data_IF_966498626013
#
_entry.id   IF_966498626013
#
_cell.length_a   1.000
_cell.length_b   1.000
_cell.length_c   1.000
_cell.angle_alpha   90.00
_cell.angle_beta   90.00
_cell.angle_gamma   90.00
#
_symmetry.space_group_name_H-M   'P 1'
#
loop_
_entity.id
_entity.type
_entity.pdbx_description
1 polymer ?
#
# COMPACT_ATOMS: atom_id res chain seq x y z
N UNK A 1 4.20 7.01 -19.65
CA UNK A 1 4.04 8.21 -18.94
C UNK A 1 3.62 7.75 -17.24
N UNK A 2 4.30 8.48 -16.29
CA UNK A 2 4.08 8.09 -14.80
C UNK A 2 2.77 8.94 -14.35
N UNK A 3 2.16 8.50 -13.76
CA UNK A 3 1.00 9.18 -12.89
C UNK A 3 0.70 8.99 -11.78
N UNK A 4 1.30 9.96 -10.97
CA UNK A 4 1.05 9.95 -9.62
C UNK A 4 -0.15 10.14 -8.51
N UNK A 5 -1.15 9.50 -7.87
CA UNK A 5 -2.47 9.82 -7.33
C UNK A 5 -2.62 9.66 -6.26
N UNK A 6 -2.54 10.24 -5.33
CA UNK A 6 -2.75 10.22 -4.10
C UNK A 6 -4.04 11.20 -3.31
N UNK A 7 -4.77 10.60 -2.43
CA UNK A 7 -5.95 11.45 -1.63
C UNK A 7 -5.65 11.54 -0.16
N UNK A 8 -5.59 12.55 0.03
CA UNK A 8 -5.21 12.17 1.93
C UNK A 8 -6.52 11.61 3.03
N UNK A 9 -5.54 10.54 3.45
CA UNK A 9 -6.92 10.55 4.15
C UNK A 9 -7.97 9.29 3.75
N UNK A 10 -7.68 8.99 2.03
CA UNK A 10 -8.45 8.28 1.66
C UNK A 10 -8.10 6.50 2.15
N UNK A 11 -9.40 5.42 2.06
CA UNK A 11 -9.19 4.41 2.11
C UNK A 11 -9.69 3.76 0.71
N UNK A 12 -9.35 2.68 0.53
CA UNK A 12 -10.02 1.86 -0.83
C UNK A 12 -11.73 2.18 -0.79
N UNK A 13 -12.50 2.07 -0.15
CA UNK A 13 -13.97 2.54 -0.52
C UNK A 13 -13.88 4.08 -0.65
N UNK A 14 -13.49 4.85 -0.45
CA UNK A 14 -12.83 6.03 -0.94
C UNK A 14 -12.84 6.12 -2.37
N UNK A 15 -11.59 5.68 -3.04
CA UNK A 15 -11.04 5.33 -4.28
C UNK A 15 -12.37 4.89 -4.89
N UNK A 16 -13.29 3.96 -4.65
CA UNK A 16 -14.71 3.32 -5.29
C UNK A 16 -15.56 3.86 -5.33
N UNK A 17 -16.06 5.23 -4.32
CA UNK A 17 -16.99 6.12 -4.79
C UNK A 17 -16.36 7.39 -5.66
N UNK A 18 -14.97 7.55 -6.09
CA UNK A 18 -14.48 7.86 -6.98
C UNK A 18 -15.23 8.15 -8.76
N UNK A 19 -16.16 8.89 -8.67
CA UNK A 19 -17.03 8.66 -10.30
C UNK A 19 -16.54 8.72 -11.66
N UNK A 20 -14.90 9.48 -11.45
CA UNK A 20 -14.50 9.98 -12.68
C UNK A 20 -13.62 8.79 -12.76
N UNK A 21 -12.79 7.99 -11.97
CA UNK A 21 -11.94 7.03 -11.60
C UNK A 21 -12.09 5.75 -12.95
N UNK A 22 -13.04 5.30 -13.53
CA UNK A 22 -13.76 4.54 -14.53
C UNK A 22 -13.46 5.33 -15.85
N UNK A 23 -13.61 6.65 -15.85
CA UNK A 23 -13.34 7.24 -17.05
C UNK A 23 -11.92 7.62 -17.73
N UNK A 24 -11.27 7.98 -15.98
CA UNK A 24 -9.53 8.23 -15.87
C UNK A 24 -8.67 7.46 -16.21
N UNK A 25 -9.11 6.37 -16.01
CA UNK A 25 -8.68 4.81 -16.44
C UNK A 25 -8.59 4.15 -17.54
N UNK A 26 -10.04 4.70 -18.08
CA UNK A 26 -9.82 4.32 -19.91
C UNK A 26 -9.15 5.29 -20.48
N UNK A 27 -9.10 6.39 -20.57
CA UNK A 27 -7.78 7.75 -20.88
C UNK A 27 -6.54 7.05 -20.98
N UNK A 28 -6.56 6.56 -19.36
CA UNK A 28 -4.88 6.57 -19.11
C UNK A 28 -4.73 4.71 -19.64
N UNK A 29 -5.19 4.16 -19.32
CA UNK A 29 -4.92 2.70 -20.00
C UNK A 29 -3.70 2.23 -19.28
N UNK A 30 -3.49 2.11 -17.81
CA UNK A 30 -2.64 1.90 -17.36
C UNK A 30 -1.41 0.49 -17.64
N UNK A 31 -0.03 0.50 -17.67
CA UNK A 31 0.54 -0.94 -18.20
C UNK A 31 0.59 -1.31 -16.84
N UNK A 32 0.94 -0.71 -15.64
CA UNK A 32 1.24 -1.07 -14.66
C UNK A 32 0.44 -0.31 -13.69
N UNK A 33 0.21 -1.12 -12.64
CA UNK A 33 -0.82 0.07 -11.17
C UNK A 33 0.36 -0.49 -10.13
N UNK A 34 0.43 0.18 -9.24
CA UNK A 34 1.46 0.06 -8.01
C UNK A 34 -0.02 0.96 -6.99
N UNK A 35 -0.34 -0.47 -6.35
CA UNK A 35 -1.24 -0.20 -5.45
C UNK A 35 -0.33 -0.04 -3.93
N UNK A 36 -0.50 1.44 -3.46
CA UNK A 36 0.34 1.71 -1.89
C UNK A 36 -1.11 1.73 -0.98
N UNK A 37 -2.04 2.33 -1.30
CA UNK A 37 -3.28 2.19 -0.40
C UNK A 37 -3.98 0.99 0.72
N UNK A 38 -4.03 1.54 1.87
CA UNK A 38 -4.44 0.40 3.08
C UNK A 38 -4.48 1.24 4.16
N UNK A 39 -3.11 1.63 4.95
CA UNK A 39 -2.87 2.21 5.89
C UNK A 39 -4.23 3.13 6.24
N UNK A 40 -5.08 4.14 5.59
CA UNK A 40 -6.54 4.00 6.24
C UNK A 40 -6.74 3.41 6.76
N UNK A 41 -6.86 2.40 5.71
CA UNK A 41 -7.94 1.08 6.12
C UNK A 41 -7.92 0.11 7.72
N UNK A 42 -6.49 0.25 7.38
CA UNK A 42 -5.58 -0.49 8.69
C UNK A 42 -6.10 0.22 9.50
N UNK A 43 -6.30 1.46 9.96
CA UNK A 43 -6.90 2.52 11.01
C UNK A 43 -7.66 2.64 11.28
N UNK A 44 -8.06 1.41 12.36
CA UNK A 44 -9.38 1.37 12.82
C UNK A 44 -9.09 0.27 14.01
N UNK A 45 -10.15 -0.02 15.23
CA UNK A 45 -9.74 -0.58 16.44
C UNK A 45 -9.42 -2.32 16.01
N UNK A 46 -8.64 -2.99 15.91
CA UNK A 46 -8.55 -4.27 15.53
C UNK A 46 -9.32 -4.88 15.27
N UNK A 47 -10.31 -5.29 16.28
CA UNK A 47 -11.19 -5.97 16.25
C UNK A 47 -12.81 -5.45 15.07
N UNK A 48 -12.36 -4.32 14.84
CA UNK A 48 -12.45 -3.41 13.09
C UNK A 48 -12.69 -3.92 11.99
N UNK A 49 -11.18 -4.22 11.84
CA UNK A 49 -10.87 -4.81 11.22
C UNK A 49 -10.84 -5.95 10.05
N UNK A 50 -11.87 -5.63 9.01
CA UNK A 50 -11.85 -7.52 8.60
C UNK A 50 -10.87 -7.37 6.99
N UNK A 51 -10.07 -8.47 6.98
CA UNK A 51 -9.41 -8.81 5.71
C UNK A 51 -10.23 -9.12 4.68
N UNK A 52 -11.16 -10.12 4.96
CA UNK A 52 -11.90 -10.38 3.76
C UNK A 52 -12.73 -9.54 3.32
N UNK A 53 -13.50 -8.51 4.27
CA UNK A 53 -13.75 -7.08 3.48
C UNK A 53 -12.47 -6.08 2.63
N UNK A 54 -11.24 -5.99 3.07
CA UNK A 54 -10.75 -5.08 2.88
C UNK A 54 -9.97 -6.16 1.28
N UNK A 55 -10.08 -7.09 1.47
CA UNK A 55 -9.95 -7.67 -0.04
C UNK A 55 -10.87 -7.79 -1.04
N UNK A 56 -12.37 -7.44 -1.01
CA UNK A 56 -13.64 -7.69 -1.40
C UNK A 56 -13.34 -6.67 -2.48
N UNK A 57 -13.10 -5.52 -1.37
CA UNK A 57 -13.36 -3.75 -2.21
C UNK A 57 -11.69 -3.59 -3.18
N UNK A 58 -10.38 -4.21 -2.49
CA UNK A 58 -9.33 -4.19 -3.62
C UNK A 58 -9.48 -5.37 -5.02
N UNK A 59 -10.39 -6.07 -5.21
CA UNK A 59 -10.79 -6.96 -5.95
C UNK A 59 -11.99 -6.39 -6.61
N UNK A 60 -12.88 -4.93 -6.44
CA UNK A 60 -13.11 -4.21 -7.05
C UNK A 60 -13.14 -3.17 -7.66
N UNK A 61 -11.67 -2.91 -6.75
CA UNK A 61 -10.58 -1.77 -7.37
C UNK A 61 -10.29 -2.20 -8.47
N UNK A 62 -9.26 -3.11 -8.66
CA UNK A 62 -8.75 -4.19 -9.46
C UNK A 62 -9.23 -4.45 -10.71
N UNK A 63 -10.78 -4.63 -10.37
CA UNK A 63 -11.81 -4.74 -11.99
C UNK A 63 -11.74 -3.57 -12.43
N UNK A 64 -11.72 -2.25 -12.21
CA UNK A 64 -11.99 -1.05 -12.63
C UNK A 64 -10.38 -0.91 -13.47
N UNK A 65 -9.23 -1.32 -13.30
CA UNK A 65 -8.12 -0.94 -13.43
C UNK A 65 -8.20 -2.22 -14.45
N UNK A 66 -8.08 -3.35 -14.40
CA UNK A 66 -8.03 -4.47 -15.22
C UNK A 66 -9.42 -4.51 -16.85
N UNK A 67 -10.34 -3.55 -16.37
CA UNK A 67 -11.58 -3.24 -17.24
C UNK A 67 -10.87 -2.16 -18.36
N UNK A 68 -10.13 -1.55 -18.19
CA UNK A 68 -9.53 -0.31 -18.76
C UNK A 68 -8.30 -0.99 -19.60
N UNK A 69 -7.58 -1.69 -18.85
CA UNK A 69 -6.61 -2.75 -19.86
C UNK A 69 -6.45 -3.76 -19.25
N UNK A 70 -6.96 -5.14 -19.69
CA UNK A 70 -6.77 -6.37 -19.25
C UNK A 70 -5.39 -6.49 -18.95
N UNK A 71 -4.53 -5.88 -19.64
CA UNK A 71 -2.62 -6.50 -19.70
C UNK A 71 -2.61 -5.76 -18.19
N UNK A 72 -2.61 -5.07 -17.63
CA UNK A 72 -2.14 -4.11 -16.86
C UNK A 72 -1.84 -4.83 -15.57
N UNK A 73 -0.46 -4.86 -15.12
CA UNK A 73 0.42 -5.70 -14.89
C UNK A 73 -0.31 -5.13 -13.19
N UNK A 74 0.08 -5.69 -12.19
CA UNK A 74 -0.50 -5.32 -10.60
C UNK A 74 0.80 -5.38 -9.56
N UNK A 75 0.94 -4.44 -8.90
CA UNK A 75 2.16 -4.16 -7.76
C UNK A 75 1.44 -3.67 -6.30
N UNK A 76 1.51 -4.98 -5.90
CA UNK A 76 1.01 -4.16 -4.16
C UNK A 76 2.04 -3.97 -3.18
N UNK A 77 2.21 -2.58 -2.76
CA UNK A 77 3.30 -1.91 -1.64
C UNK A 77 2.84 -2.41 -0.58
N UNK A 78 2.85 -3.21 0.65
CA UNK A 78 2.41 -3.50 1.77
C UNK A 78 2.84 -2.23 2.49
N UNK A 79 1.43 -1.87 3.58
CA UNK A 79 2.23 -0.67 4.50
C UNK A 79 2.93 -0.77 5.42
N UNK A 80 3.23 -0.07 5.94
CA UNK A 80 4.22 0.45 6.94
C UNK A 80 3.95 0.05 8.06
N UNK A 81 4.40 -0.04 9.10
CA UNK A 81 4.26 -0.32 10.25
C UNK A 81 4.06 1.52 11.02
N UNK A 82 2.80 1.16 11.14
CA UNK A 82 2.26 2.32 12.13
C UNK A 82 1.79 2.52 13.86
N UNK A 83 1.56 4.02 14.25
CA UNK A 83 0.38 3.77 15.61
C UNK A 83 -0.71 3.95 15.26
N UNK A 84 -1.61 3.29 16.10
CA UNK A 84 -3.12 3.70 15.94
C UNK A 84 -3.15 4.20 17.11
N UNK A 85 -3.48 5.30 16.91
CA UNK A 85 -4.68 5.71 18.15
C UNK A 85 -6.01 5.19 18.53
N UNK A 86 -6.00 5.17 19.55
CA UNK A 86 -6.97 4.51 20.45
C UNK A 86 -7.98 5.73 21.01
N UNK A 87 -8.09 7.20 21.19
CA UNK A 87 -8.23 7.91 21.97
C UNK A 87 -7.69 8.12 22.92
N UNK A 88 -8.10 9.24 23.69
CA UNK A 88 -7.63 9.55 25.01
C UNK A 88 -7.14 8.39 26.11
N UNK A 89 -8.57 7.70 26.57
CA UNK A 89 -8.45 6.75 27.67
C UNK A 89 -7.33 5.42 27.34
N UNK A 90 -7.10 5.07 25.74
CA UNK A 90 -6.25 3.87 25.16
C UNK A 90 -4.46 4.51 25.29
N UNK A 91 -4.82 5.59 24.24
CA UNK A 91 -3.58 6.39 24.59
C UNK A 91 -3.07 5.53 22.51
N UNK A 92 -2.35 5.38 22.18
CA UNK A 92 -1.54 4.91 20.81
C UNK A 92 -0.68 3.87 21.26
N UNK A 93 -0.70 3.24 20.44
CA UNK A 93 -0.03 1.23 20.16
C UNK A 93 0.55 1.42 18.90
N UNK A 94 1.15 -0.22 18.80
CA UNK A 94 1.52 -0.57 17.15
C UNK A 94 0.40 -0.70 16.62
N UNK A 95 0.34 -0.66 15.72
CA UNK A 95 -1.24 -0.89 15.19
C UNK A 95 -1.13 -2.35 14.45
N UNK A 96 -1.53 -3.20 14.93
CA UNK A 96 -1.69 -4.65 14.20
C UNK A 96 -1.91 -5.32 12.91
N UNK A 97 -3.00 -4.22 12.82
CA UNK A 97 -3.62 -4.48 10.67
C UNK A 97 -2.72 -4.34 10.11
N UNK A 98 -1.74 -3.59 10.44
CA UNK A 98 -0.90 -2.98 9.48
C UNK A 98 -0.10 -4.71 8.60
N UNK A 99 0.54 -5.65 10.15
CA UNK A 99 0.46 -6.88 9.22
C UNK A 99 -0.55 -7.78 8.61
N UNK A 100 -1.65 -7.45 9.34
CA UNK A 100 -2.91 -7.91 8.62
C UNK A 100 -3.02 -7.85 6.89
N UNK A 101 -3.34 -6.64 6.63
CA UNK A 101 -2.99 -5.43 5.44
C UNK A 101 -1.74 -6.61 4.60
N UNK A 102 -0.69 -6.45 4.87
CA UNK A 102 0.58 -7.19 4.43
C UNK A 102 -0.11 -8.59 4.16
N UNK A 103 -0.62 -9.24 4.96
CA UNK A 103 -0.84 -10.67 4.86
C UNK A 103 -1.95 -10.67 3.62
N UNK A 104 -2.80 -9.93 3.53
CA UNK A 104 -4.25 -9.67 2.56
C UNK A 104 -3.54 -9.39 0.93
N UNK A 105 -2.87 -8.82 1.17
CA UNK A 105 -2.05 -7.98 -0.22
C UNK A 105 -1.22 -9.33 -0.77
N UNK A 106 -0.48 -10.09 0.08
CA UNK A 106 0.25 -11.33 -0.46
C UNK A 106 -0.90 -12.13 -1.12
N UNK A 107 -1.91 -12.30 -0.66
CA UNK A 107 -3.16 -13.13 -0.84
C UNK A 107 -3.81 -12.32 -2.33
N UNK A 108 -4.01 -11.12 -2.21
CA UNK A 108 -4.90 -10.63 -3.29
C UNK A 108 -3.46 -10.56 -4.81
N UNK A 109 -2.23 -10.89 -3.89
CA UNK A 109 -1.51 -10.86 -5.25
C UNK A 109 -1.23 -12.50 -5.73
N UNK A 110 -1.47 -13.18 -4.83
CA UNK A 110 -1.58 -14.86 -5.33
C UNK A 110 -2.35 -14.64 -6.27
N UNK A 111 -3.87 -14.09 -5.74
CA UNK A 111 -5.11 -14.32 -6.66
C UNK A 111 -4.88 -13.90 -8.10
N UNK A 112 -4.23 -13.09 -8.36
CA UNK A 112 -4.30 -12.02 -9.67
C UNK A 112 -3.49 -11.86 -10.30
N UNK A 113 -2.20 -12.92 -10.22
CA UNK A 113 -0.96 -12.84 -10.69
C UNK A 113 -0.18 -11.53 -10.77
N UNK A 114 -0.18 -10.67 -9.43
CA UNK A 114 0.61 -9.41 -9.33
C UNK A 114 1.50 -9.88 -7.97
N UNK A 115 2.38 -9.12 -8.56
CA UNK A 115 3.62 -9.22 -7.26
C UNK A 115 3.23 -8.10 -6.48
N UNK A 116 4.26 -8.33 -4.97
CA UNK A 116 4.09 -7.76 -3.80
C UNK A 116 5.49 -7.58 -3.69
N UNK A 117 5.79 -6.03 -3.36
CA UNK A 117 6.66 -5.22 -2.42
C UNK A 117 6.31 -5.06 -0.82
N UNK A 118 6.89 -6.30 -0.59
CA UNK A 118 6.79 -5.99 1.01
C UNK A 118 7.45 -5.21 1.97
N UNK A 119 6.97 -3.57 1.82
CA UNK A 119 7.78 -2.72 2.63
C UNK A 119 7.26 -3.11 4.19
N UNK A 120 6.77 -3.76 4.60
CA UNK A 120 6.65 -3.98 5.94
C UNK A 120 7.25 -4.60 6.80
N UNK A 121 7.66 -5.81 5.86
CA UNK A 121 8.83 -6.62 6.34
C UNK A 121 10.19 -5.99 6.12
N UNK A 122 10.19 -5.27 5.34
CA UNK A 122 11.65 -4.74 4.89
C UNK A 122 12.01 -3.57 5.81
N UNK A 123 10.95 -2.88 6.44
CA UNK A 123 11.24 -1.98 7.28
C UNK A 123 11.59 -2.19 8.92
N UNK A 124 11.33 -3.67 9.07
CA UNK A 124 11.50 -4.53 10.08
C UNK A 124 10.05 -5.16 10.80
N UNK A 125 9.24 -5.06 10.18
CA UNK A 125 7.77 -5.48 10.44
C UNK A 125 7.47 -4.69 11.76
N UNK A 126 6.44 -6.04 12.81
CA UNK A 126 6.19 -5.28 14.34
C UNK A 126 7.15 -3.89 14.52
N UNK A 127 6.24 -2.38 15.44
CA UNK A 127 7.24 -1.97 15.77
C UNK A 127 8.42 -1.33 15.43
N UNK A 128 8.66 -1.36 14.09
CA UNK A 128 9.51 -0.74 12.85
C UNK A 128 9.41 0.99 13.22
N UNK A 129 7.97 1.39 13.16
CA UNK A 129 8.42 2.53 12.90
C UNK A 129 9.05 3.50 14.20
N UNK A 130 9.06 3.02 15.43
CA UNK A 130 9.51 3.37 16.00
C UNK A 130 11.09 3.62 16.10
N UNK A 131 11.97 2.25 15.19
CA UNK A 131 13.24 2.69 14.86
C UNK A 131 13.49 3.34 14.04
N UNK A 132 12.65 3.73 13.02
CA UNK A 132 12.93 4.66 11.99
C UNK A 132 13.05 6.21 12.49
N UNK A 133 11.46 5.95 13.24
CA UNK A 133 11.24 7.19 14.15
C UNK A 133 12.85 7.98 14.86
N UNK A 134 13.81 6.64 15.12
CA UNK A 134 14.68 7.02 16.01
C UNK A 134 15.92 7.43 15.29
N UNK A 135 15.62 6.94 13.91
CA UNK A 135 16.30 7.30 12.55
C UNK A 135 16.05 8.45 11.70
N UNK A 136 15.55 9.25 12.64
CA UNK A 136 14.73 10.53 11.85
C UNK A 136 14.02 9.93 10.50
N UNK A 137 14.04 9.14 10.22
CA UNK A 137 13.34 8.82 8.86
C UNK A 137 11.58 8.56 8.75
N UNK A 138 11.15 8.25 9.78
CA UNK A 138 9.91 8.88 10.29
C UNK A 138 8.64 9.94 10.92
N UNK A 139 8.19 11.16 11.17
CA UNK A 139 7.22 11.77 11.40
C UNK A 139 7.31 11.60 13.09
N UNK A 140 7.09 12.77 14.09
CA UNK A 140 6.68 11.94 15.21
C UNK A 140 5.22 10.96 15.29
N UNK A 141 4.04 11.30 13.90
CA UNK A 141 2.87 10.37 14.31
C UNK A 141 3.50 9.38 13.98
N UNK A 142 4.64 8.17 13.87
CA UNK A 142 4.93 7.23 13.56
C UNK A 142 3.93 6.60 12.26
N UNK A 143 3.32 7.28 11.22
CA UNK A 143 2.46 7.02 10.31
C UNK A 143 3.28 7.59 9.15
N UNK A 144 3.69 9.02 9.13
CA UNK A 144 4.40 8.86 7.73
C UNK A 144 5.97 9.17 7.64
N UNK A 145 6.76 9.30 6.55
CA UNK A 145 7.61 9.16 6.96
C UNK A 145 8.39 10.79 6.52
N UNK A 146 9.38 10.85 6.61
CA UNK A 146 9.59 12.55 6.62
C UNK A 146 10.38 12.60 5.29
N UNK A 147 11.39 13.34 4.62
CA UNK A 147 11.51 13.78 3.20
C UNK A 147 12.79 12.17 2.95
N UNK A 148 13.56 12.23 3.45
CA UNK A 148 14.65 11.42 3.68
C UNK A 148 14.17 10.44 4.19
N UNK A 149 13.43 9.71 4.66
CA UNK A 149 12.17 8.42 4.72
C UNK A 149 11.58 8.35 3.61
N UNK A 150 10.61 9.27 2.83
CA UNK A 150 10.41 8.75 1.39
C UNK A 150 10.97 8.28 0.16
N UNK A 151 12.19 9.32 0.12
CA UNK A 151 13.67 9.05 -0.24
C UNK A 151 13.98 7.53 -0.17
N UNK A 152 14.13 7.22 0.86
CA UNK A 152 14.82 5.93 1.13
C UNK A 152 13.92 4.87 0.63
N UNK A 153 12.64 4.93 1.20
CA UNK A 153 11.87 3.77 0.59
C UNK A 153 11.73 4.02 -1.39
N UNK A 154 11.63 4.95 -1.11
CA UNK A 154 11.71 5.45 -3.02
C UNK A 154 12.74 4.48 -3.18
N UNK A 155 13.77 4.89 -3.20
CA UNK A 155 15.51 4.31 -3.82
C UNK A 155 15.27 2.56 -3.88
N UNK A 156 15.00 1.78 -2.51
CA UNK A 156 14.66 0.77 -2.62
C UNK A 156 13.71 0.40 -3.39
N UNK A 157 12.63 0.75 -3.49
CA UNK A 157 11.18 0.31 -4.31
C UNK A 157 12.19 -0.02 -5.82
N UNK A 158 12.77 1.42 -6.45
CA UNK A 158 13.07 1.23 -7.43
C UNK A 158 13.76 0.30 -7.49
N UNK A 159 15.32 0.26 -7.19
CA UNK A 159 15.93 -1.02 -7.09
C UNK A 159 15.83 -1.79 -7.14
N UNK A 160 14.46 -2.46 -6.43
CA UNK A 160 13.51 -3.97 -6.63
C UNK A 160 13.21 -3.89 -7.87
N UNK A 161 12.47 -3.02 -7.88
CA UNK A 161 11.86 -3.10 -9.62
C UNK A 161 12.86 -2.89 -10.73
N UNK A 162 13.73 -2.14 -10.85
CA UNK A 162 14.82 -2.21 -12.39
C UNK A 162 15.79 -3.44 -12.06
N UNK A 163 16.46 -4.10 -11.01
CA UNK A 163 16.99 -5.24 -10.29
C UNK A 163 16.01 -6.62 -11.35
N UNK A 164 14.49 -6.90 -10.77
CA UNK A 164 13.61 -7.31 -11.34
C UNK A 164 13.37 -7.39 -12.79
N UNK A 165 13.45 -6.27 -12.92
CA UNK A 165 13.55 -6.41 -14.85
C UNK A 165 14.62 -6.36 -15.74
N UNK A 166 15.85 -5.87 -15.08
CA UNK A 166 17.06 -6.80 -15.44
C UNK A 166 17.41 -8.24 -15.59
N UNK A 167 16.61 -8.93 -14.39
CA UNK A 167 16.45 -10.49 -14.79
C UNK A 167 16.11 -11.03 -15.73
N UNK A 168 14.69 -10.31 -15.56
CA UNK A 168 14.22 -11.11 -16.69
C UNK A 168 14.39 -10.98 -18.26
N UNK A 169 15.00 -9.82 -18.52
CA UNK A 169 15.66 -9.67 -19.82
C UNK A 169 16.88 -10.09 -20.14
N UNK A 170 17.43 -10.82 -19.12
CA UNK A 170 18.48 -11.42 -19.29
C UNK A 170 18.66 -12.80 -19.51
N UNK A 171 17.29 -13.35 -19.61
CA UNK A 171 16.31 -14.97 -19.87
C UNK A 171 16.63 -15.18 -21.28
#
# INVERSE_FOLDING_TARGET
>A
VYHAVGINGADVPAWLRCRHLPEDLKLIRPDLAIFGIGINDANVPPQKFDPERFKAHYRELIALFKSANPHCALLFVTNNDCLLNLGRRHGKRTNPNTARVAKAFKELAAETGGAVWDQYHIMGGSRSSALWRGKRLMRPDRIHFTAEGYHLIGDILYNAIITDYLQADGN
#
